data_IF_609469002218
#
_entry.id   IF_609469002218
#
_cell.length_a   1.000
_cell.length_b   1.000
_cell.length_c   1.000
_cell.angle_alpha   90.00
_cell.angle_beta   90.00
_cell.angle_gamma   90.00
#
_symmetry.space_group_name_H-M   'P 1'
#
loop_
_entity.id
_entity.type
_entity.pdbx_description
1 polymer ?
#
# COMPACT_ATOMS: atom_id res chain seq x y z
N UNK A 1 -6.35 7.53 25.82
CA UNK A 1 -7.40 7.25 25.59
C UNK A 1 -7.57 6.66 23.68
N UNK A 2 -7.74 7.22 22.93
CA UNK A 2 -7.84 7.09 21.78
C UNK A 2 -7.30 5.82 20.84
N UNK A 3 -6.10 5.53 21.68
CA UNK A 3 -5.56 3.97 20.82
C UNK A 3 -6.01 2.66 21.09
N UNK A 4 -6.63 2.97 22.27
CA UNK A 4 -7.51 1.23 22.59
C UNK A 4 -8.14 1.34 22.33
N UNK A 5 -9.48 2.40 21.87
CA UNK A 5 -10.56 2.19 20.92
C UNK A 5 -10.62 2.04 19.61
N UNK A 6 -9.55 2.50 19.03
CA UNK A 6 -9.06 1.85 17.57
C UNK A 6 -8.12 1.16 17.56
N UNK A 7 -7.86 0.04 18.46
CA UNK A 7 -7.12 -1.00 18.95
C UNK A 7 -8.16 -2.00 18.54
N UNK A 8 -9.06 -1.70 19.26
CA UNK A 8 -10.39 -3.42 19.90
C UNK A 8 -11.37 -2.58 18.85
N UNK A 9 -11.83 -1.78 18.09
CA UNK A 9 -13.03 -1.85 17.07
C UNK A 9 -12.26 -1.64 15.73
N UNK A 10 -10.99 -0.75 15.55
CA UNK A 10 -11.38 -0.95 13.51
C UNK A 10 -9.95 -2.32 13.46
N UNK A 11 -9.29 -3.01 14.26
CA UNK A 11 -8.50 -4.28 14.28
C UNK A 11 -9.54 -5.46 14.26
N UNK A 12 -10.88 -5.42 14.56
CA UNK A 12 -11.83 -6.58 14.51
C UNK A 12 -11.27 -7.49 12.97
N UNK A 13 -10.64 -8.17 13.21
CA UNK A 13 -10.83 -9.40 11.92
C UNK A 13 -11.88 -9.38 10.94
N UNK A 14 -13.10 -8.87 11.39
CA UNK A 14 -14.39 -8.48 10.38
C UNK A 14 -14.21 -7.34 9.67
N UNK A 15 -13.33 -6.49 10.28
CA UNK A 15 -12.81 -5.01 9.52
C UNK A 15 -11.62 -5.65 8.40
N UNK A 16 -10.44 -6.52 8.78
CA UNK A 16 -9.92 -6.55 7.82
C UNK A 16 -10.57 -6.99 6.83
N UNK A 17 -11.27 -8.28 7.26
CA UNK A 17 -12.02 -9.10 5.99
C UNK A 17 -12.74 -8.37 5.05
N UNK A 18 -13.82 -7.15 5.65
CA UNK A 18 -14.67 -6.42 4.73
C UNK A 18 -13.64 -5.74 3.84
N UNK A 19 -12.11 -5.26 4.51
CA UNK A 19 -11.69 -4.42 3.53
C UNK A 19 -11.27 -5.06 2.71
N UNK A 20 -10.68 -6.29 3.21
CA UNK A 20 -9.90 -7.40 1.61
C UNK A 20 -11.08 -7.51 1.07
N UNK A 21 -12.19 -7.89 0.84
CA UNK A 21 -13.39 -8.04 0.21
C UNK A 21 -13.79 -6.98 -0.32
N UNK A 22 -13.74 -5.90 0.16
CA UNK A 22 -13.85 -4.26 -0.95
C UNK A 22 -12.56 -4.22 -2.03
N UNK A 23 -11.55 -4.58 -1.45
CA UNK A 23 -10.25 -4.50 -2.28
C UNK A 23 -10.50 -5.39 -3.95
N UNK A 24 -10.90 -6.46 -3.06
CA UNK A 24 -11.15 -7.80 -3.91
C UNK A 24 -12.48 -7.66 -4.93
N UNK A 25 -13.49 -7.02 -4.27
CA UNK A 25 -14.21 -6.53 -5.29
C UNK A 25 -13.73 -5.50 -6.28
N UNK A 26 -12.99 -4.69 -5.98
CA UNK A 26 -12.65 -3.83 -6.93
C UNK A 26 -11.65 -4.39 -8.04
N UNK A 27 -10.61 -4.90 -7.51
CA UNK A 27 -10.12 -5.71 -8.74
C UNK A 27 -10.95 -6.62 -9.48
N UNK A 28 -11.71 -7.30 -9.35
CA UNK A 28 -13.31 -8.04 -9.70
C UNK A 28 -13.98 -7.00 -10.68
N UNK A 29 -14.37 -5.53 -10.12
CA UNK A 29 -14.98 -4.46 -11.32
C UNK A 29 -14.03 -3.91 -12.42
N UNK A 30 -12.56 -4.11 -11.82
CA UNK A 30 -11.40 -3.46 -12.81
C UNK A 30 -11.32 -4.57 -14.23
N UNK A 31 -10.68 -5.66 -13.73
CA UNK A 31 -10.90 -6.59 -14.44
C UNK A 31 -12.33 -6.78 -15.57
N UNK A 32 -12.91 -6.74 -15.44
CA UNK A 32 -14.35 -6.90 -15.81
C UNK A 32 -14.88 -5.22 -16.96
N UNK A 33 -14.47 -4.11 -16.29
CA UNK A 33 -14.36 -3.02 -17.19
C UNK A 33 -13.32 -2.07 -18.05
N UNK A 34 -12.49 -2.67 -17.43
CA UNK A 34 -10.97 -1.79 -18.07
C UNK A 34 -10.70 -1.91 -19.42
N UNK A 35 -9.77 -1.20 -20.27
CA UNK A 35 -9.37 -1.86 -21.41
C UNK A 35 -8.68 -3.00 -21.88
N UNK A 36 -7.75 -2.65 -20.34
CA UNK A 36 -6.02 -3.40 -20.14
C UNK A 36 -5.37 -3.31 -21.89
N UNK A 37 -5.38 -2.32 -22.19
CA UNK A 37 -4.28 -1.97 -23.24
C UNK A 37 -2.92 -1.24 -22.58
N UNK A 38 -3.20 -0.25 -21.84
CA UNK A 38 -1.68 0.30 -21.71
C UNK A 38 -0.44 -0.24 -20.87
N UNK A 39 0.07 -0.31 -20.98
CA UNK A 39 1.76 -0.71 -20.58
C UNK A 39 2.68 0.64 -19.70
N UNK A 40 3.27 0.25 -18.82
CA UNK A 40 3.35 1.48 -17.99
C UNK A 40 4.45 2.51 -18.85
N UNK A 41 4.74 2.29 -20.31
CA UNK A 41 5.53 3.63 -20.98
C UNK A 41 4.39 4.76 -21.24
N UNK A 42 3.15 4.16 -21.26
CA UNK A 42 2.02 4.81 -21.61
C UNK A 42 1.13 5.38 -20.30
N UNK A 43 1.97 5.52 -19.53
CA UNK A 43 1.42 6.12 -18.10
C UNK A 43 1.44 7.62 -18.15
N UNK A 44 0.49 7.99 -18.27
CA UNK A 44 -0.25 10.01 -18.08
C UNK A 44 0.01 10.12 -16.54
N UNK A 45 0.39 11.37 -16.38
CA UNK A 45 0.37 12.33 -15.05
C UNK A 45 -1.24 11.74 -14.23
N UNK A 46 -1.76 11.66 -14.97
CA UNK A 46 -3.86 11.33 -14.69
C UNK A 46 -3.68 10.31 -14.09
N UNK A 47 -2.84 8.77 -14.77
CA UNK A 47 -2.41 7.80 -14.00
C UNK A 47 -2.06 7.53 -12.68
N UNK A 48 -0.47 8.21 -12.60
CA UNK A 48 0.16 8.30 -11.36
C UNK A 48 -0.57 8.62 -10.38
N UNK A 49 -1.33 9.69 -10.40
CA UNK A 49 -1.61 11.08 -9.51
C UNK A 49 -3.07 10.01 -8.67
N UNK A 50 -3.77 9.50 -9.79
CA UNK A 50 -4.94 8.39 -9.44
C UNK A 50 -4.22 7.25 -8.27
N UNK A 51 -3.07 6.52 -9.03
CA UNK A 51 -2.89 5.64 -8.04
C UNK A 51 -2.58 6.03 -6.93
N UNK A 52 -1.79 7.32 -6.77
CA UNK A 52 -0.67 7.70 -5.33
C UNK A 52 -1.70 8.04 -4.73
N UNK A 53 -3.34 8.70 -5.15
CA UNK A 53 -4.15 8.99 -4.46
C UNK A 53 -4.75 8.16 -3.40
N UNK A 54 -5.21 6.83 -4.88
CA UNK A 54 -5.79 5.70 -3.93
C UNK A 54 -5.17 5.05 -3.17
N UNK A 55 -3.43 5.15 -3.38
CA UNK A 55 -2.91 3.95 -2.28
C UNK A 55 -2.88 4.81 -0.70
N UNK A 56 -3.65 6.38 -0.48
CA UNK A 56 -3.41 6.45 0.52
C UNK A 56 -4.88 6.09 1.66
N UNK A 57 -5.86 5.30 0.78
CA UNK A 57 -6.68 4.55 1.12
C UNK A 57 -6.22 2.84 1.74
N UNK A 58 -4.83 2.80 1.33
CA UNK A 58 -4.12 1.74 2.02
C UNK A 58 -3.85 2.15 4.31
N UNK A 59 -4.12 3.27 4.52
CA UNK A 59 -4.08 3.68 5.78
C UNK A 59 -5.27 3.17 6.48
N UNK A 60 -6.12 2.70 5.46
CA UNK A 60 -7.58 1.93 6.45
C UNK A 60 -6.92 0.13 6.65
N UNK A 61 -7.23 0.06 8.05
CA UNK A 61 -6.83 -1.38 8.31
C UNK A 61 -6.94 -2.58 7.82
N UNK A 62 -6.41 -3.33 6.84
CA UNK A 62 -7.18 -4.40 5.57
C UNK A 62 -6.78 -3.93 4.84
N UNK A 63 -6.66 -2.56 4.04
CA UNK A 63 -6.57 -2.59 2.77
C UNK A 63 -5.32 -3.32 2.29
N UNK A 64 -5.46 -3.85 0.99
CA UNK A 64 -4.44 -4.74 0.61
C UNK A 64 -4.16 -2.89 -0.59
N UNK A 65 -2.50 -2.95 0.05
CA UNK A 65 -1.77 -1.44 -0.61
C UNK A 65 -1.31 -1.83 -2.05
N UNK A 66 -0.95 -3.01 -2.36
CA UNK A 66 -0.70 -3.54 -3.72
C UNK A 66 -2.02 -4.09 -4.30
N UNK A 67 -2.94 -4.49 -3.83
CA UNK A 67 -4.61 -4.79 -4.36
C UNK A 67 -4.92 -3.44 -4.61
N UNK A 68 -4.75 -2.14 -3.75
CA UNK A 68 -5.58 -0.96 -4.44
C UNK A 68 -5.23 -0.28 -5.34
N UNK A 69 -3.59 -0.07 -5.66
CA UNK A 69 -2.73 0.13 -6.69
C UNK A 69 -2.60 -0.44 -8.02
N UNK A 70 -2.84 -1.84 -7.79
CA UNK A 70 -3.62 -2.53 -8.62
C UNK A 70 -4.60 -2.26 -9.41
N UNK A 71 -5.62 -2.26 -8.39
CA UNK A 71 -7.07 -1.91 -8.89
C UNK A 71 -7.26 -0.49 -9.64
N UNK A 72 -6.78 0.03 -8.92
CA UNK A 72 -6.73 1.40 -9.39
C UNK A 72 -6.14 1.29 -10.75
N UNK A 73 -4.49 1.33 -11.01
CA UNK A 73 -3.99 1.13 -12.26
C UNK A 73 -4.94 0.12 -13.34
N UNK A 74 -5.59 -0.88 -13.14
CA UNK A 74 -6.66 -1.43 -13.86
C UNK A 74 -7.44 -0.66 -14.47
N UNK A 75 -7.76 0.05 -13.16
CA UNK A 75 -8.97 0.67 -14.21
C UNK A 75 -8.80 2.28 -14.66
N UNK A 76 -7.68 2.25 -14.48
CA UNK A 76 -6.81 3.28 -15.24
C UNK A 76 -6.46 3.07 -16.85
N UNK A 77 -6.82 1.40 -17.09
CA UNK A 77 -6.38 0.71 -18.23
C UNK A 77 -5.20 0.27 -18.86
N UNK A 78 -4.59 0.38 -17.19
CA UNK A 78 -3.01 -0.65 -17.50
C UNK A 78 -3.28 -2.13 -18.11
N UNK A 79 -2.38 -2.91 -18.44
CA UNK A 79 -2.01 -4.29 -18.34
C UNK A 79 -1.91 -4.55 -16.83
N UNK A 80 -2.12 -6.06 -16.66
CA UNK A 80 -2.38 -6.67 -15.61
C UNK A 80 -0.47 -6.49 -14.81
N UNK A 81 0.01 -6.89 -15.93
CA UNK A 81 2.05 -6.93 -15.79
C UNK A 81 1.90 -5.33 -15.48
N UNK A 82 2.09 -4.54 -16.29
CA UNK A 82 1.92 -2.75 -16.11
C UNK A 82 1.55 -2.50 -14.68
N UNK A 83 0.19 -2.65 -14.46
CA UNK A 83 -0.34 -2.31 -13.16
C UNK A 83 0.74 -3.04 -11.82
N UNK A 84 0.96 -3.93 -12.13
CA UNK A 84 1.82 -5.21 -10.90
C UNK A 84 2.80 -4.81 -10.63
N UNK A 85 3.38 -4.49 -11.63
CA UNK A 85 5.04 -3.81 -12.03
C UNK A 85 4.84 -2.16 -11.13
N UNK A 86 3.94 -1.52 -11.83
CA UNK A 86 4.28 -0.13 -11.73
C UNK A 86 3.85 -0.16 -9.50
N UNK A 87 3.07 -0.88 -9.29
CA UNK A 87 2.80 -1.32 -7.77
C UNK A 87 3.82 -1.53 -7.55
N UNK A 88 4.79 -2.03 -7.76
CA UNK A 88 6.08 -3.00 -7.15
C UNK A 88 6.95 -1.83 -6.87
N UNK A 89 7.27 -0.93 -8.53
CA UNK A 89 8.01 -0.32 -8.18
C UNK A 89 8.09 1.16 -7.43
N UNK A 90 6.31 1.50 -7.33
CA UNK A 90 5.98 2.56 -6.14
C UNK A 90 6.07 2.06 -4.76
N UNK A 91 6.41 0.90 -4.20
CA UNK A 91 7.02 0.15 -2.87
C UNK A 91 7.88 0.79 -2.87
N UNK A 92 8.89 0.61 -3.47
CA UNK A 92 10.51 0.79 -3.31
C UNK A 92 10.64 2.50 -2.66
N UNK A 93 10.20 3.51 -2.99
CA UNK A 93 10.18 4.50 -2.73
C UNK A 93 9.40 5.10 -0.78
N UNK A 94 8.11 3.76 -0.92
CA UNK A 94 7.46 4.39 0.05
C UNK A 94 8.51 3.51 1.29
N UNK A 95 8.59 2.32 1.32
CA UNK A 95 9.85 1.49 1.87
C UNK A 95 10.72 2.45 2.36
N UNK A 96 11.34 3.11 1.43
CA UNK A 96 12.48 3.60 1.98
C UNK A 96 12.49 5.13 2.53
N UNK A 97 11.05 5.66 2.75
CA UNK A 97 10.71 7.01 3.19
C UNK A 97 10.44 6.38 4.34
N UNK A 98 9.75 5.55 4.98
CA UNK A 98 9.55 4.72 6.35
C UNK A 98 10.59 3.94 6.91
N UNK A 99 11.45 3.52 6.39
CA UNK A 99 12.89 3.03 6.55
C UNK A 99 13.71 4.74 7.50
N UNK A 100 13.48 5.61 6.75
CA UNK A 100 14.55 6.65 7.11
C UNK A 100 13.71 7.46 8.51
N UNK A 101 12.77 7.78 7.79
CA UNK A 101 11.30 8.09 8.83
C UNK A 101 12.07 7.12 10.48
N UNK A 102 11.95 6.08 10.33
CA UNK A 102 12.12 5.28 11.33
C UNK A 102 13.55 4.92 12.14
N UNK A 103 14.28 5.78 11.51
CA UNK A 103 15.33 5.93 11.31
C UNK A 103 16.01 7.24 12.23
N UNK A 104 15.37 8.36 11.84
CA UNK A 104 15.08 9.26 12.22
C UNK A 104 14.62 9.46 13.71
N UNK A 105 13.14 9.05 13.82
CA UNK A 105 12.24 8.65 15.40
C UNK A 105 13.20 7.88 16.08
N UNK A 106 14.28 7.13 15.86
CA UNK A 106 15.41 6.17 16.85
C UNK A 106 16.53 6.61 17.34
N UNK A 107 17.30 8.17 16.28
CA UNK A 107 18.10 8.80 16.92
C UNK A 107 17.50 9.76 18.17
N UNK A 108 15.99 10.36 17.60
CA UNK A 108 15.25 11.56 18.75
C UNK A 108 14.59 10.68 19.99
N UNK A 109 14.91 9.28 20.12
CA UNK A 109 14.29 8.40 21.45
C UNK A 109 15.96 7.67 21.74
N UNK A 110 16.85 8.42 21.82
CA UNK A 110 18.40 8.34 22.54
C UNK A 110 18.37 6.74 22.92
N UNK A 111 17.56 5.81 22.29
CA UNK A 111 17.67 4.55 22.17
C UNK A 111 19.44 4.32 21.39
N UNK A 112 20.14 4.33 22.48
CA UNK A 112 21.43 4.06 22.11
C UNK A 112 21.38 2.29 21.58
N UNK A 113 21.88 1.72 19.95
CA UNK A 113 22.60 0.82 19.16
C UNK A 113 23.54 0.05 20.45
N UNK A 114 22.79 -0.46 21.70
CA UNK A 114 23.39 -1.43 22.85
C UNK A 114 23.08 -2.50 22.63
N UNK A 115 22.10 -2.93 21.87
CA UNK A 115 21.40 -3.97 21.76
C UNK A 115 21.37 -4.68 20.22
N UNK A 116 22.50 -4.62 19.17
CA UNK A 116 22.07 -4.84 17.85
C UNK A 116 22.48 -6.66 17.85
N UNK A 117 22.98 -7.43 18.40
CA UNK A 117 22.78 -8.60 18.63
C UNK A 117 21.53 -9.19 17.83
N UNK A 118 20.33 -9.16 18.30
CA UNK A 118 19.31 -9.61 17.95
C UNK A 118 19.09 -9.37 16.43
N UNK A 119 19.75 -8.12 15.64
CA UNK A 119 19.69 -7.70 14.57
C UNK A 119 20.75 -8.77 13.24
N UNK A 120 21.57 -9.54 13.74
CA UNK A 120 22.65 -10.13 13.45
C UNK A 120 22.41 -11.88 13.69
N UNK A 121 21.32 -11.93 14.71
CA UNK A 121 21.44 -13.52 14.84
C UNK A 121 19.03 -13.48 14.46
N UNK A 122 18.59 -13.03 13.90
CA UNK A 122 17.68 -12.77 13.10
C UNK A 122 17.66 -13.19 11.86
#
# INVERSE_FOLDING_TARGET
FGQRMVETQLRSPLILAMAMIGVALLLWLAEKKAALKKDLGELSWGDVLSIGTAQALAFIPGTSRSGITIATGLFRGLTREAAARFSFLLSAPIIAGAALKKLLDLRHTGMAVTNTLPLFLG
#
